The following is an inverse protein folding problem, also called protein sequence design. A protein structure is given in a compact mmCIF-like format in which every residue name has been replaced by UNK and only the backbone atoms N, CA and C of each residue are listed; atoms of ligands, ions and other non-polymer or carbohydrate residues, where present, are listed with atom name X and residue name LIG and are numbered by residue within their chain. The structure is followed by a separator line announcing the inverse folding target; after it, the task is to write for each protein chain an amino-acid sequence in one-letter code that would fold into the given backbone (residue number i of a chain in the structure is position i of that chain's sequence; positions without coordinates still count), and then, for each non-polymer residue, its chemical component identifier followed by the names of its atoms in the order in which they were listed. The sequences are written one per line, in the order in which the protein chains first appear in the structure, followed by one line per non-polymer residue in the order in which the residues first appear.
data_IF_046449115501
#
_entry.id   IF_046449115501
#
_cell.length_a   1.000
_cell.length_b   1.000
_cell.length_c   1.000
_cell.angle_alpha   90.00
_cell.angle_beta   90.00
_cell.angle_gamma   90.00
#
_symmetry.space_group_name_H-M   'P 1'
#
loop_
_entity.id
_entity.type
_entity.pdbx_description
1 polymer ?
#
# COMPACT_ATOMS: atom_id res chain seq x y z
N UNK A 1 -4.33 11.95 14.41
CA UNK A 1 -4.12 10.39 13.79
C UNK A 1 -2.06 10.46 14.25
N UNK A 2 -1.25 9.46 14.45
CA UNK A 2 0.20 9.81 14.05
C UNK A 2 -0.18 8.72 12.63
N UNK A 3 1.24 9.10 11.85
CA UNK A 3 1.51 8.18 10.80
C UNK A 3 1.85 6.82 11.08
N UNK A 4 2.53 6.36 11.56
CA UNK A 4 2.32 5.18 12.21
C UNK A 4 1.37 4.59 12.67
N UNK A 5 0.34 5.07 12.92
CA UNK A 5 -0.98 4.55 13.76
C UNK A 5 -1.70 4.18 11.93
N UNK A 6 -1.81 5.32 11.91
CA UNK A 6 -2.60 5.23 10.11
C UNK A 6 -1.77 3.78 9.38
N UNK A 7 -0.59 3.82 8.99
CA UNK A 7 0.29 2.58 8.90
C UNK A 7 0.15 1.18 8.92
N UNK A 8 -0.15 1.13 10.66
CA UNK A 8 -0.76 -0.09 11.12
C UNK A 8 -2.19 -0.26 10.51
N UNK A 9 -3.03 0.54 10.79
CA UNK A 9 -4.58 0.44 10.37
C UNK A 9 -4.45 -0.12 8.68
N UNK A 10 -3.29 0.48 7.73
CA UNK A 10 -3.07 0.27 6.38
C UNK A 10 -2.90 -1.43 6.56
N UNK A 11 -1.83 -1.39 7.17
CA UNK A 11 -1.15 -3.20 7.17
C UNK A 11 -2.20 -4.20 7.63
N UNK A 12 -3.14 -3.80 8.53
CA UNK A 12 -4.15 -4.80 9.46
C UNK A 12 -5.05 -4.92 8.49
N UNK A 13 -5.14 -4.14 6.91
CA UNK A 13 -6.58 -3.89 6.50
C UNK A 13 -7.74 -2.98 6.90
N UNK A 14 -7.74 -2.26 7.85
CA UNK A 14 -8.58 -1.51 8.76
C UNK A 14 -9.47 -0.37 7.88
N UNK A 15 -9.86 -0.99 6.17
CA UNK A 15 -10.20 0.15 5.51
C UNK A 15 -11.57 1.02 6.05
N UNK A 16 -12.31 0.39 6.84
CA UNK A 16 -13.76 1.37 7.47
C UNK A 16 -13.11 2.35 8.49
N UNK A 17 -12.03 1.60 9.32
CA UNK A 17 -11.10 2.60 10.35
C UNK A 17 -10.81 3.76 9.76
N UNK A 18 -10.21 3.79 8.59
CA UNK A 18 -9.20 4.29 7.46
C UNK A 18 -10.16 5.74 6.71
N UNK A 19 -11.67 5.24 6.35
CA UNK A 19 -12.56 5.48 5.96
C UNK A 19 -12.97 6.53 6.52
N UNK A 20 -13.37 6.27 8.01
CA UNK A 20 -13.77 7.31 8.94
C UNK A 20 -12.64 8.36 9.32
N UNK A 21 -11.88 7.96 9.54
CA UNK A 21 -10.30 9.10 9.64
C UNK A 21 -10.42 9.93 8.49
N UNK A 22 -9.93 9.45 7.90
CA UNK A 22 -10.60 10.11 6.18
C UNK A 22 -11.63 11.16 6.09
N UNK A 23 -12.53 10.69 6.72
CA UNK A 23 -14.24 11.88 6.44
C UNK A 23 -13.86 12.73 7.66
N UNK A 24 -13.35 12.22 8.79
CA UNK A 24 -12.90 13.22 9.18
C UNK A 24 -12.14 14.24 8.79
N UNK A 25 -11.59 14.54 8.10
CA UNK A 25 -10.55 15.26 7.68
C UNK A 25 -8.85 14.83 7.80
N UNK A 26 -8.49 13.82 8.60
CA UNK A 26 -7.36 13.25 8.55
C UNK A 26 -7.09 12.58 7.03
N UNK A 27 -5.54 13.41 6.71
CA UNK A 27 -4.55 12.88 5.59
C UNK A 27 -4.58 11.65 5.60
N UNK A 28 -4.31 10.78 4.50
CA UNK A 28 -3.89 9.42 4.39
C UNK A 28 -2.89 9.33 2.87
N UNK A 29 -2.24 10.45 2.68
CA UNK A 29 -1.58 10.86 1.67
C UNK A 29 0.36 11.14 2.77
N UNK A 30 -0.02 10.07 3.78
CA UNK A 30 1.15 10.18 4.51
C UNK A 30 2.37 8.81 4.69
N UNK A 31 3.00 9.42 4.76
CA UNK A 31 4.60 8.35 4.75
C UNK A 31 4.68 8.06 6.54
N UNK A 32 4.81 6.99 6.30
CA UNK A 32 5.80 6.54 7.87
C UNK A 32 7.23 5.49 7.55
N UNK A 33 8.45 6.40 8.52
CA UNK A 33 9.86 5.76 8.35
C UNK A 33 10.03 4.61 9.32
N UNK A 34 10.15 3.47 8.44
CA UNK A 34 10.81 2.65 9.37
C UNK A 34 11.89 1.76 8.02
N UNK A 35 12.58 1.09 9.07
CA UNK A 35 13.68 0.51 8.65
C UNK A 35 14.83 1.55 7.53
N UNK A 36 14.68 2.98 8.26
CA UNK A 36 15.30 3.90 7.15
C UNK A 36 15.03 4.17 6.16
N UNK A 37 13.72 4.11 5.65
CA UNK A 37 12.70 4.31 4.39
C UNK A 37 11.75 4.71 4.81
N UNK A 38 10.87 5.88 4.12
CA UNK A 38 9.91 6.03 3.82
C UNK A 38 8.74 5.18 3.37
N UNK A 39 7.80 4.61 3.96
CA UNK A 39 6.43 4.10 3.27
C UNK A 39 5.25 4.85 3.61
N UNK A 40 4.84 4.71 2.74
CA UNK A 40 3.53 4.87 2.52
C UNK A 40 2.03 4.15 2.73
N UNK A 41 1.18 4.28 3.20
CA UNK A 41 0.05 3.40 4.12
C UNK A 41 -0.13 2.56 2.73
N UNK A 42 -0.32 3.00 1.28
CA UNK A 42 -0.15 2.02 -0.05
C UNK A 42 0.57 1.04 0.04
N UNK A 43 1.99 1.02 0.55
CA UNK A 43 2.88 -0.04 0.56
C UNK A 43 2.53 -1.09 1.52
N UNK A 44 2.42 -0.45 2.90
CA UNK A 44 1.58 -1.31 4.07
C UNK A 44 0.31 -2.19 3.74
N UNK A 45 -0.23 -1.33 3.23
CA UNK A 45 -1.49 -2.30 3.23
C UNK A 45 -0.60 -3.50 1.97
N UNK A 46 -0.40 -3.21 0.48
CA UNK A 46 0.47 -3.56 -0.50
C UNK A 46 1.12 -4.94 -0.23
N UNK A 47 2.39 -4.98 0.82
CA UNK A 47 2.68 -5.99 1.56
C UNK A 47 2.16 -6.83 2.32
N UNK A 48 0.89 -6.09 2.65
CA UNK A 48 0.25 -7.26 3.31
C UNK A 48 -0.76 -7.84 3.21
N UNK A 49 -1.00 -7.65 1.58
CA UNK A 49 -1.77 -8.51 0.58
C UNK A 49 -3.07 -8.00 0.60
N UNK A 50 -3.78 -6.35 1.85
CA UNK A 50 -4.32 -5.96 2.03
C UNK A 50 -5.39 -5.32 0.33
N UNK A 51 -5.59 -6.00 -0.17
CA UNK A 51 -5.72 -5.27 -1.20
C UNK A 51 -7.49 -4.83 -2.11
N UNK A 52 -7.99 -4.56 -0.93
CA UNK A 52 -9.34 -4.08 -0.77
C UNK A 52 -9.17 -2.39 -0.17
N UNK A 53 -7.65 -2.58 0.65
CA UNK A 53 -7.45 -1.30 1.46
C UNK A 53 -6.25 -0.48 0.37
N UNK A 54 -5.59 -1.12 -0.51
CA UNK A 54 -4.91 -0.40 -1.74
C UNK A 54 -5.77 0.20 -2.45
N UNK A 55 -6.98 -0.60 -3.09
CA UNK A 55 -7.28 0.30 -3.88
C UNK A 55 -8.62 1.26 -3.34
N UNK A 56 -9.11 1.17 -2.32
CA UNK A 56 -9.45 2.21 -1.65
C UNK A 56 -8.61 3.35 -1.31
N UNK A 57 -7.49 3.31 -1.34
CA UNK A 57 -6.78 4.36 -0.75
C UNK A 57 -6.61 5.22 -2.25
N UNK A 58 -6.26 4.33 -3.18
CA UNK A 58 -5.85 4.72 -4.34
C UNK A 58 -7.23 5.68 -4.86
N UNK A 59 -8.15 5.36 -5.08
CA UNK A 59 -9.55 5.64 -5.25
C UNK A 59 -9.40 7.17 -4.55
N UNK A 60 -9.00 7.36 -3.28
CA UNK A 60 -8.92 8.12 -2.54
C UNK A 60 -8.05 9.33 -2.21
N UNK A 61 -7.15 9.39 -3.63
CA UNK A 61 -5.84 10.23 -3.92
C UNK A 61 -4.12 9.98 -2.60
N UNK A 62 -4.80 8.99 -2.28
CA UNK A 62 -3.17 8.29 -1.90
C UNK A 62 -2.23 8.45 -2.81
N UNK A 63 -1.06 8.29 -2.99
CA UNK A 63 -0.15 8.38 -3.81
C UNK A 63 0.98 7.29 -3.28
N UNK A 64 1.80 6.34 -4.15
CA UNK A 64 3.00 5.77 -4.33
C UNK A 64 3.73 6.92 -4.85
N UNK A 65 5.40 6.71 -4.19
CA UNK A 65 6.52 7.43 -4.42
C UNK A 65 6.85 6.41 -5.88
N UNK A 66 7.48 7.49 -6.74
CA UNK A 66 8.58 6.72 -7.87
C UNK A 66 9.12 5.68 -7.62
N UNK A 67 9.79 5.94 -6.20
CA UNK A 67 10.58 4.03 -5.68
C UNK A 67 9.45 2.96 -5.61
N UNK A 68 8.50 3.38 -5.04
CA UNK A 68 7.08 2.65 -4.25
C UNK A 68 6.88 1.68 -5.06
N UNK A 69 6.23 2.63 -6.78
CA UNK A 69 6.25 2.10 -7.96
C UNK A 69 6.77 1.24 -9.07
N UNK A 70 8.15 1.68 -8.65
CA UNK A 70 9.34 0.79 -9.05
C UNK A 70 9.23 -0.87 -8.74
N UNK A 71 9.01 -0.73 -7.03
CA UNK A 71 8.96 -1.83 -6.07
C UNK A 71 7.93 -2.79 -6.87
N UNK A 72 6.37 -2.51 -7.02
CA UNK A 72 5.25 -3.35 -7.12
C UNK A 72 5.62 -3.31 -8.87
N UNK A 73 6.36 -2.43 -9.77
CA UNK A 73 6.19 -3.09 -10.99
C UNK A 73 7.16 -4.15 -11.03
N UNK A 74 8.25 -4.55 -9.86
CA UNK A 74 9.52 -5.22 -10.47
C UNK A 74 8.98 -6.45 -9.93
N UNK A 75 7.90 -6.45 -8.64
CA UNK A 75 7.54 -7.68 -8.21
C UNK A 75 6.16 -8.43 -9.08
N UNK A 76 5.45 -7.29 -10.10
CA UNK A 76 4.46 -7.65 -11.16
C UNK A 76 5.48 -8.36 -12.49
N UNK A 77 6.22 -7.99 -12.73
CA UNK A 77 7.41 -8.57 -14.00
C UNK A 77 8.01 -9.92 -13.11
N UNK A 78 7.86 -10.03 -12.09
CA UNK A 78 8.67 -11.29 -11.23
C UNK A 78 7.30 -12.44 -11.40
N UNK A 79 6.38 -11.84 -10.76
CA UNK A 79 5.18 -13.31 -10.52
C UNK A 79 4.62 -13.39 -12.40
N UNK A 80 4.98 -12.45 -13.52
CA UNK A 80 4.31 -12.72 -14.73
C UNK A 80 5.24 -13.91 -15.19
N UNK A 81 6.78 -13.28 -15.10
CA UNK A 81 7.54 -14.75 -15.83
C UNK A 81 7.34 -15.94 -14.90
N UNK A 82 7.08 -16.35 -13.77
CA UNK A 82 6.76 -17.44 -12.92
C UNK A 82 5.76 -18.35 -13.57
N UNK A 83 4.89 -17.40 -14.12
CA UNK A 83 3.73 -17.84 -14.53
C UNK A 83 4.34 -18.44 -16.32
N UNK A 84 5.01 -17.33 -17.28
CA UNK A 84 5.64 -18.03 -18.44
C UNK A 84 6.34 -19.28 -18.23
N UNK A 85 6.93 -19.33 -17.29
CA UNK A 85 7.66 -20.37 -16.98
C UNK A 85 7.16 -21.84 -16.80
N UNK A 86 6.02 -21.56 -15.98
CA UNK A 86 4.77 -23.01 -15.72
C UNK A 86 4.53 -23.15 -16.61
N UNK A 87 3.73 -21.86 -17.86
CA UNK A 87 3.11 -22.40 -18.89
C UNK A 87 3.98 -23.27 -20.10
N UNK A 88 4.99 -23.37 -20.05
CA UNK A 88 6.06 -23.89 -21.04
C UNK A 88 6.65 -25.29 -20.55
N UNK A 89 6.59 -25.64 -19.08
CA UNK A 89 6.45 -26.75 -18.46
C UNK A 89 5.67 -27.86 -18.46
#
# INVERSE_FOLDING_TARGET
MTAEKLFELACAGETETLRELYHSGQRLDVTYEKFGKEHSLIMGAFRNRQWHTVRWLLGNGAKLTPAEQAEINDRYQEMRLIEEMQENS
#
